data_IF_659189137223
#
_entry.id   IF_659189137223
#
_cell.length_a   1.000
_cell.length_b   1.000
_cell.length_c   1.000
_cell.angle_alpha   90.00
_cell.angle_beta   90.00
_cell.angle_gamma   90.00
#
_symmetry.space_group_name_H-M   'P 1'
#
loop_
_entity.id
_entity.type
_entity.pdbx_description
1 polymer ?
#
# COMPACT_ATOMS: atom_id res chain seq x y z
N UNK A 1 23.04 43.99 8.43
CA UNK A 1 22.41 43.19 9.61
C UNK A 1 23.50 43.65 10.81
N UNK A 2 22.64 43.58 12.31
CA UNK A 2 23.85 43.77 13.11
C UNK A 2 24.72 42.43 13.06
N UNK A 3 26.13 43.08 13.40
CA UNK A 3 27.33 42.08 13.52
C UNK A 3 27.17 41.01 14.34
N UNK A 4 26.39 41.08 15.43
CA UNK A 4 26.12 39.97 16.39
C UNK A 4 25.13 38.69 15.73
N UNK A 5 24.16 39.18 15.11
CA UNK A 5 23.44 38.61 14.26
C UNK A 5 24.12 37.57 13.19
N UNK A 6 24.98 38.52 12.45
CA UNK A 6 25.74 37.57 11.40
C UNK A 6 27.03 36.81 11.95
N UNK A 7 27.75 36.97 13.06
CA UNK A 7 28.73 35.85 13.87
C UNK A 7 27.63 35.08 14.33
N UNK A 8 26.22 34.92 15.18
CA UNK A 8 25.56 33.80 15.24
C UNK A 8 25.45 32.68 14.41
N UNK A 9 24.81 33.42 12.68
CA UNK A 9 24.56 32.43 12.25
C UNK A 9 25.48 31.80 10.95
N UNK A 10 26.70 32.14 11.20
CA UNK A 10 28.53 31.98 10.59
C UNK A 10 28.39 30.50 11.34
N UNK A 11 28.55 30.71 12.80
CA UNK A 11 28.89 29.38 13.73
C UNK A 11 27.51 28.34 13.29
N UNK A 12 26.19 28.88 13.15
CA UNK A 12 25.43 27.80 13.08
C UNK A 12 25.60 26.84 11.48
N UNK A 13 25.98 27.51 10.57
CA UNK A 13 26.10 26.88 9.17
C UNK A 13 27.37 25.94 9.44
N UNK A 14 28.38 25.72 10.08
CA UNK A 14 29.14 24.63 10.43
C UNK A 14 29.25 23.44 11.37
N UNK A 15 27.94 23.49 11.72
CA UNK A 15 26.92 22.45 12.53
C UNK A 15 26.86 21.02 11.90
N UNK A 16 27.27 20.29 12.09
CA UNK A 16 27.37 19.31 11.76
C UNK A 16 25.24 18.14 11.74
N UNK A 17 24.77 17.84 11.04
CA UNK A 17 23.37 17.58 10.85
C UNK A 17 23.45 16.32 12.29
N UNK A 18 22.57 16.91 13.70
CA UNK A 18 22.55 16.13 14.62
C UNK A 18 21.68 14.35 14.45
N UNK A 19 20.77 14.85 13.36
CA UNK A 19 19.85 13.97 12.34
C UNK A 19 20.71 12.40 11.89
N UNK A 20 21.69 13.29 11.53
CA UNK A 20 22.53 12.03 10.50
C UNK A 20 22.51 10.75 11.05
N UNK A 21 22.27 10.27 12.07
CA UNK A 21 22.56 8.74 12.19
C UNK A 21 21.45 8.23 12.30
N UNK A 22 20.35 9.09 12.87
CA UNK A 22 18.91 8.58 12.59
C UNK A 22 17.88 8.82 10.69
N UNK A 23 19.00 9.49 10.36
CA UNK A 23 18.65 9.74 8.69
C UNK A 23 19.21 8.54 8.06
N UNK A 24 20.42 7.91 8.35
CA UNK A 24 21.21 6.77 8.15
C UNK A 24 20.07 5.71 8.12
N UNK A 25 19.59 5.13 9.16
CA UNK A 25 18.83 4.32 10.16
C UNK A 25 17.55 4.29 9.24
N UNK A 26 16.88 5.10 9.38
CA UNK A 26 15.71 5.57 8.68
C UNK A 26 15.82 4.53 7.06
N UNK A 27 17.33 5.22 6.01
CA UNK A 27 17.64 4.28 4.81
C UNK A 27 17.67 3.27 4.93
N UNK A 28 18.52 2.81 5.57
CA UNK A 28 18.52 1.32 5.86
C UNK A 28 17.59 0.16 6.16
N UNK A 29 16.29 0.56 7.49
CA UNK A 29 15.16 0.15 6.98
C UNK A 29 14.19 0.13 6.08
N UNK A 30 14.46 1.37 5.38
CA UNK A 30 13.66 1.46 4.01
C UNK A 30 14.20 0.45 2.96
N UNK A 31 15.30 0.06 2.63
CA UNK A 31 15.77 -0.54 1.99
C UNK A 31 15.81 -2.15 2.13
N UNK A 32 15.13 -2.65 3.37
CA UNK A 32 15.03 -3.74 3.55
C UNK A 32 13.18 -3.90 3.43
N UNK A 33 12.52 -2.56 3.47
CA UNK A 33 11.41 -2.48 3.78
C UNK A 33 10.76 -1.19 2.93
N UNK A 34 10.47 -1.76 1.06
CA UNK A 34 9.90 -0.83 0.36
C UNK A 34 8.68 0.00 1.09
N UNK A 35 7.79 -0.91 1.44
CA UNK A 35 6.30 0.05 1.82
C UNK A 35 6.33 0.58 3.07
N UNK A 36 7.02 0.67 3.71
CA UNK A 36 7.11 0.95 5.14
C UNK A 36 6.70 2.34 5.56
N UNK A 37 5.66 3.10 5.59
CA UNK A 37 5.64 4.63 5.38
C UNK A 37 5.86 4.95 7.67
N UNK A 38 6.05 6.18 7.59
CA UNK A 38 6.33 6.79 8.89
C UNK A 38 6.07 5.95 9.92
N UNK A 39 4.61 5.42 9.83
CA UNK A 39 3.89 4.67 11.42
C UNK A 39 4.61 3.41 11.85
N UNK A 40 5.14 2.88 10.90
CA UNK A 40 5.85 1.47 10.66
C UNK A 40 6.95 1.86 10.57
N UNK A 41 7.90 2.50 9.86
CA UNK A 41 9.15 3.24 10.47
C UNK A 41 9.31 3.45 12.04
N UNK A 42 8.27 4.07 13.01
CA UNK A 42 8.66 4.49 14.66
C UNK A 42 8.43 3.47 14.90
N UNK A 43 7.58 2.27 14.46
CA UNK A 43 7.67 0.78 15.23
C UNK A 43 8.71 0.11 15.20
N UNK A 44 9.60 -0.18 14.36
CA UNK A 44 10.67 -0.64 13.61
C UNK A 44 12.22 0.34 14.31
N UNK A 45 12.01 1.38 14.33
CA UNK A 45 12.94 1.86 15.06
C UNK A 45 12.59 1.99 16.47
N UNK A 46 11.95 1.79 17.25
CA UNK A 46 11.47 1.25 18.63
C UNK A 46 12.03 -0.50 18.96
N UNK A 47 11.66 -1.49 18.14
CA UNK A 47 11.57 -2.32 18.16
C UNK A 47 13.44 -2.47 18.30
N UNK A 48 14.41 -1.82 17.72
CA UNK A 48 15.65 -1.53 17.50
C UNK A 48 15.93 -0.53 18.47
N UNK A 49 15.31 -0.15 19.67
CA UNK A 49 15.36 0.33 20.86
C UNK A 49 15.94 1.86 20.73
N UNK A 50 15.28 2.69 19.26
CA UNK A 50 15.48 4.14 19.01
C UNK A 50 13.97 4.90 19.37
N UNK A 51 14.07 4.99 20.53
CA UNK A 51 12.64 5.87 21.38
C UNK A 51 12.74 7.12 20.52
N UNK A 52 12.30 7.46 19.37
CA UNK A 52 12.24 9.05 18.58
C UNK A 52 10.72 9.05 18.33
N UNK A 53 10.25 10.23 18.67
CA UNK A 53 9.03 10.97 18.35
C UNK A 53 8.84 10.68 16.77
N UNK A 54 7.47 9.67 16.19
CA UNK A 54 6.68 9.74 15.22
C UNK A 54 6.59 11.15 13.82
N UNK A 55 6.82 12.64 14.78
CA UNK A 55 6.79 14.07 14.08
C UNK A 55 8.51 14.47 13.69
N UNK A 56 8.97 13.84 14.57
CA UNK A 56 11.06 13.84 13.93
C UNK A 56 11.04 12.67 12.83
N UNK A 57 10.35 11.43 12.91
CA UNK A 57 10.51 10.29 11.68
C UNK A 57 9.97 10.82 10.31
N UNK A 58 8.56 11.47 10.67
CA UNK A 58 7.80 11.97 9.57
C UNK A 58 8.54 12.89 8.82
N UNK A 59 9.35 13.93 9.36
CA UNK A 59 9.80 15.27 8.94
C UNK A 59 11.25 14.80 8.60
N UNK A 60 11.46 13.74 8.36
CA UNK A 60 13.39 13.10 8.18
C UNK A 60 12.35 11.94 7.08
N UNK A 61 11.47 11.82 6.97
CA UNK A 61 11.27 11.32 5.74
C UNK A 61 10.41 12.17 4.48
N UNK A 62 10.36 13.09 4.74
CA UNK A 62 9.60 14.07 4.22
C UNK A 62 11.07 14.72 3.63
N UNK A 63 11.73 15.14 4.33
CA UNK A 63 13.34 15.56 3.68
C UNK A 63 13.99 14.89 2.74
N UNK A 64 13.90 13.49 2.81
CA UNK A 64 14.80 12.09 2.46
C UNK A 64 13.25 11.79 0.84
N UNK A 65 12.28 12.51 0.88
CA UNK A 65 11.42 11.90 -0.39
C UNK A 65 11.24 10.33 -0.09
N UNK A 66 11.25 10.14 1.01
CA UNK A 66 11.06 8.44 1.09
C UNK A 66 9.03 8.34 1.92
N UNK A 67 7.99 9.03 0.64
CA UNK A 67 6.91 9.23 1.09
C UNK A 67 6.29 8.05 0.11
N UNK A 68 5.43 6.87 0.77
CA UNK A 68 4.98 6.36 0.36
C UNK A 68 3.17 6.13 -0.37
N UNK A 69 3.70 6.31 -1.64
CA UNK A 69 2.62 6.42 -2.73
C UNK A 69 2.11 5.69 -3.26
N UNK A 70 2.41 4.24 -3.22
CA UNK A 70 1.77 2.86 -3.92
C UNK A 70 0.27 2.14 -3.45
N UNK A 71 0.00 3.00 -2.10
CA UNK A 71 -1.13 2.38 -1.85
C UNK A 71 -2.48 3.62 -1.85
N UNK A 72 -2.65 4.60 -1.95
CA UNK A 72 -3.15 5.84 -1.62
C UNK A 72 -4.41 5.82 -2.19
N UNK A 73 -4.45 5.28 -3.48
CA UNK A 73 -6.02 4.75 -3.57
C UNK A 73 -6.26 3.54 -3.95
N UNK A 74 -7.58 2.84 -4.08
CA UNK A 74 -8.43 2.08 -4.05
C UNK A 74 -8.64 1.96 -5.61
N UNK A 75 -7.16 1.42 -5.90
CA UNK A 75 -6.93 1.22 -7.63
C UNK A 75 -7.78 -0.38 -8.23
N UNK A 76 -8.16 -1.54 -7.32
CA UNK A 76 -8.55 -2.05 -7.70
C UNK A 76 -9.69 -3.01 -6.82
N UNK A 77 -10.97 -3.23 -8.04
CA UNK A 77 -12.08 -4.01 -7.02
C UNK A 77 -11.75 -5.20 -7.05
N UNK A 78 -11.88 -5.83 -5.74
CA UNK A 78 -11.99 -7.86 -5.72
C UNK A 78 -12.25 -8.17 -7.02
N UNK A 79 -11.89 -9.29 -7.57
CA UNK A 79 -12.24 -10.12 -8.62
C UNK A 79 -11.98 -11.48 -8.43
N UNK A 80 -12.58 -12.25 -7.53
CA UNK A 80 -12.08 -14.28 -7.64
C UNK A 80 -11.96 -14.87 -9.05
N UNK A 81 -13.26 -13.99 -10.10
CA UNK A 81 -12.77 -14.74 -11.14
C UNK A 81 -11.81 -14.64 -11.78
N UNK A 82 -10.82 -15.81 -11.94
CA UNK A 82 -9.47 -16.03 -12.72
C UNK A 82 -9.43 -16.25 -14.23
N UNK A 83 -10.69 -15.33 -14.93
CA UNK A 83 -10.58 -15.87 -16.60
C UNK A 83 -11.34 -17.18 -16.73
N UNK A 84 -11.74 -17.34 -18.19
CA UNK A 84 -11.88 -18.63 -18.60
C UNK A 84 -10.70 -19.83 -18.10
N UNK A 85 -11.20 -20.46 -16.72
CA UNK A 85 -10.39 -21.57 -16.76
C UNK A 85 -11.26 -22.97 -17.24
N UNK A 86 -10.26 -23.90 -18.10
CA UNK A 86 -10.31 -24.90 -18.44
C UNK A 86 -11.07 -24.64 -20.23
N UNK A 87 -11.67 -26.36 -20.49
CA UNK A 87 -12.26 -26.31 -21.51
C UNK A 87 -13.85 -25.69 -21.68
N UNK A 88 -14.74 -24.89 -22.03
CA UNK A 88 -15.65 -24.46 -21.83
C UNK A 88 -16.38 -24.86 -22.95
N UNK A 89 -17.73 -25.90 -22.61
CA UNK A 89 -18.55 -26.54 -22.85
C UNK A 89 -18.81 -25.58 -24.21
N UNK A 90 -19.29 -26.09 -25.28
CA UNK A 90 -20.41 -25.42 -26.62
C UNK A 90 -21.50 -25.05 -26.15
N UNK A 91 -22.24 -24.03 -25.87
CA UNK A 91 -23.64 -23.62 -25.53
C UNK A 91 -24.66 -24.51 -26.50
N UNK A 92 -24.89 -25.31 -26.91
CA UNK A 92 -26.30 -25.99 -27.21
C UNK A 92 -27.39 -26.21 -26.87
N UNK A 93 -27.43 -25.23 -26.37
CA UNK A 93 -29.11 -24.46 -26.32
C UNK A 93 -29.45 -23.58 -27.00
N UNK A 94 -28.62 -22.16 -26.91
CA UNK A 94 -28.29 -21.41 -27.85
C UNK A 94 -29.64 -20.53 -28.03
N UNK A 95 -30.17 -19.75 -26.54
CA UNK A 95 -31.36 -19.39 -26.41
C UNK A 95 -33.09 -20.52 -26.66
N UNK A 96 -32.89 -21.41 -27.66
CA UNK A 96 -33.95 -22.60 -27.86
C UNK A 96 -34.44 -22.81 -26.93
N UNK A 97 -35.04 -22.52 -26.19
CA UNK A 97 -35.87 -23.38 -24.98
C UNK A 97 -36.69 -24.31 -25.37
N UNK A 98 -38.02 -23.78 -26.09
CA UNK A 98 -39.52 -24.88 -27.20
C UNK A 98 -38.78 -26.25 -27.38
N UNK A 99 -39.01 -27.15 -27.16
CA UNK A 99 -39.02 -28.52 -27.54
C UNK A 99 -40.60 -29.26 -27.84
N UNK A 100 -40.56 -29.73 -28.97
CA UNK A 100 -42.36 -30.58 -29.19
C UNK A 100 -41.88 -32.16 -27.83
N UNK A 101 -40.55 -32.59 -27.38
CA UNK A 101 -40.30 -33.69 -27.08
C UNK A 101 -39.96 -33.48 -25.33
N UNK A 102 -40.86 -33.79 -24.11
CA UNK A 102 -40.56 -33.53 -22.80
C UNK A 102 -39.10 -34.23 -23.04
N UNK A 103 -38.59 -33.10 -21.34
CA UNK A 103 -37.45 -33.77 -21.31
C UNK A 103 -36.31 -33.55 -22.03
N UNK A 104 -36.33 -32.89 -23.34
CA UNK A 104 -35.37 -32.55 -24.31
C UNK A 104 -33.98 -31.96 -24.12
N UNK A 105 -34.57 -30.92 -23.51
CA UNK A 105 -33.43 -29.66 -22.71
C UNK A 105 -33.88 -29.46 -21.04
N UNK A 106 -32.86 -30.11 -20.79
CA UNK A 106 -32.72 -29.91 -19.11
C UNK A 106 -31.78 -29.03 -18.65
N UNK A 107 -31.80 -27.90 -17.83
CA UNK A 107 -31.20 -26.88 -17.70
C UNK A 107 -31.10 -26.75 -15.77
N UNK A 108 -29.75 -27.04 -15.45
CA UNK A 108 -29.97 -26.11 -14.13
C UNK A 108 -29.19 -24.88 -13.81
N UNK A 109 -30.02 -24.14 -12.99
CA UNK A 109 -29.06 -22.93 -12.35
C UNK A 109 -28.36 -22.68 -11.49
N UNK A 110 -27.47 -21.59 -10.78
CA UNK A 110 -27.03 -21.41 -9.61
C UNK A 110 -27.55 -19.82 -9.20
N UNK A 111 -28.11 -19.71 -8.52
CA UNK A 111 -28.10 -18.50 -7.78
C UNK A 111 -28.13 -18.26 -6.70
N UNK A 112 -27.04 -17.02 -5.91
CA UNK A 112 -26.35 -17.20 -5.02
C UNK A 112 -27.51 -16.18 -4.35
N UNK A 113 -28.02 -16.73 -2.91
CA UNK A 113 -28.87 -16.16 -2.22
C UNK A 113 -28.17 -15.50 -1.30
N UNK A 114 -28.25 -14.40 -0.97
CA UNK A 114 -27.85 -13.35 0.16
C UNK A 114 -28.73 -13.77 1.32
N UNK A 115 -28.50 -14.00 2.22
CA UNK A 115 -28.85 -13.65 3.77
C UNK A 115 -28.66 -12.26 4.19
N UNK A 116 -28.83 -11.83 4.89
CA UNK A 116 -28.88 -10.36 5.65
C UNK A 116 -29.97 -11.22 7.12
N UNK A 117 -28.85 -11.29 7.88
CA UNK A 117 -29.36 -10.77 9.32
C UNK A 117 -29.39 -9.36 9.59
#
# INVERSE_FOLDING_TARGET
>A
MPKATFMYWQKRLDRENPDKELEEKIVEIRKANKDYGYRRMVGELRNQGYLVNKKKVQRIMQKLELQVTSFTRKSRKYSSYKGKVGTVAPNRINRRFHTHIPHQKVTTDTTEFKYYE
#
